data_IF_880897172090
#
_entry.id   IF_880897172090
#
_cell.length_a   1.000
_cell.length_b   1.000
_cell.length_c   1.000
_cell.angle_alpha   90.00
_cell.angle_beta   90.00
_cell.angle_gamma   90.00
#
_symmetry.space_group_name_H-M   'P 1'
#
loop_
_entity.id
_entity.type
_entity.pdbx_description
1 polymer ?
#
# COMPACT_ATOMS: atom_id res chain seq x y z
N UNK A 1 -7.09 -2.39 -6.33
CA UNK A 1 -8.27 -2.67 -6.27
C UNK A 1 -9.30 -1.69 -6.72
N UNK A 2 -10.59 -1.68 -6.63
CA UNK A 2 -11.58 -0.49 -6.84
C UNK A 2 -12.12 -0.10 -5.80
N UNK A 3 -12.17 1.15 -5.52
CA UNK A 3 -12.55 1.82 -4.23
C UNK A 3 -13.83 2.98 -4.24
N UNK A 4 -14.60 3.23 -3.51
CA UNK A 4 -15.31 4.62 -3.63
C UNK A 4 -14.80 5.78 -3.28
N UNK A 5 -14.42 6.72 -3.87
CA UNK A 5 -13.92 7.95 -3.49
C UNK A 5 -15.25 8.08 -2.65
N UNK A 6 -15.32 9.25 -1.54
CA UNK A 6 -16.25 9.62 -0.60
C UNK A 6 -17.12 10.62 -2.11
N UNK A 7 -18.53 10.39 -2.28
CA UNK A 7 -19.20 11.27 -2.91
C UNK A 7 -19.74 12.31 -2.26
N UNK A 8 -19.82 13.56 -3.13
CA UNK A 8 -20.24 14.96 -2.19
C UNK A 8 -21.62 14.62 -2.14
N UNK A 9 -21.82 14.70 -0.54
CA UNK A 9 -23.22 14.73 -0.42
C UNK A 9 -24.28 13.49 -0.58
N UNK A 10 -23.98 12.63 -1.19
CA UNK A 10 -25.05 11.51 -1.84
C UNK A 10 -25.17 10.41 -0.46
N UNK A 11 -26.29 10.14 -0.09
CA UNK A 11 -26.56 8.72 1.13
C UNK A 11 -26.84 7.55 0.52
N UNK A 12 -25.93 6.66 0.88
CA UNK A 12 -26.38 5.18 0.48
C UNK A 12 -25.94 4.57 -0.63
N UNK A 13 -26.59 3.54 -1.38
CA UNK A 13 -25.86 3.14 -2.88
C UNK A 13 -26.49 3.96 -4.24
N UNK A 14 -26.48 5.38 -3.85
CA UNK A 14 -26.58 6.35 -4.94
C UNK A 14 -25.22 7.12 -5.67
N UNK A 15 -25.21 7.16 -6.46
CA UNK A 15 -24.23 7.46 -8.14
C UNK A 15 -22.83 7.76 -6.83
N UNK A 16 -21.95 6.85 -7.01
CA UNK A 16 -21.05 6.93 -6.64
C UNK A 16 -19.51 6.87 -7.67
N UNK A 17 -18.58 7.44 -7.86
CA UNK A 17 -17.47 7.73 -8.77
C UNK A 17 -16.52 6.24 -7.71
N UNK A 18 -16.05 5.93 -8.51
CA UNK A 18 -14.87 4.53 -8.31
C UNK A 18 -14.01 4.52 -8.71
N UNK A 19 -12.35 4.61 -8.22
CA UNK A 19 -11.47 4.65 -8.96
C UNK A 19 -10.37 3.35 -8.00
N UNK A 20 -9.78 2.96 -9.12
CA UNK A 20 -8.12 2.20 -8.73
C UNK A 20 -7.31 3.17 -7.62
N UNK A 21 -7.27 2.07 -6.97
CA UNK A 21 -5.57 2.55 -5.77
C UNK A 21 -4.90 1.89 -5.86
N UNK A 22 -3.42 2.20 -5.78
CA UNK A 22 -2.26 1.22 -5.69
C UNK A 22 -1.59 1.09 -4.25
N UNK A 23 -1.66 -0.19 -4.36
CA UNK A 23 -1.00 -0.42 -2.98
C UNK A 23 0.02 -0.48 -2.79
N UNK A 24 1.16 0.30 -1.77
CA UNK A 24 2.56 0.83 -1.84
C UNK A 24 2.74 0.02 -0.89
N UNK A 25 3.91 -1.33 -0.65
CA UNK A 25 4.34 -1.63 0.68
C UNK A 25 6.31 -1.40 0.57
N UNK A 26 6.27 -1.21 2.00
CA UNK A 26 7.58 -1.33 2.31
C UNK A 26 7.47 -2.42 3.27
N UNK A 27 8.87 -3.11 3.10
CA UNK A 27 9.27 -4.32 3.62
C UNK A 27 10.54 -4.60 4.50
N UNK A 28 10.81 -4.63 5.63
CA UNK A 28 11.98 -4.89 6.37
C UNK A 28 12.48 -6.23 6.17
N UNK A 29 13.82 -6.43 5.23
CA UNK A 29 14.17 -7.63 5.04
C UNK A 29 14.90 -8.41 5.72
N UNK A 30 15.15 -8.18 6.60
CA UNK A 30 15.34 -9.04 7.62
C UNK A 30 14.42 -9.58 8.72
N UNK A 31 13.48 -8.54 9.56
CA UNK A 31 12.31 -9.21 10.25
C UNK A 31 10.84 -9.80 9.74
N UNK A 32 10.74 -9.35 8.13
CA UNK A 32 9.76 -9.61 7.22
C UNK A 32 8.49 -8.66 7.65
N UNK A 33 9.05 -7.79 8.41
CA UNK A 33 7.90 -6.81 8.78
C UNK A 33 7.15 -6.08 7.79
N UNK A 34 6.20 -5.96 7.57
CA UNK A 34 5.79 -5.03 6.40
C UNK A 34 4.16 -3.81 6.69
N UNK A 35 4.77 -3.05 5.65
CA UNK A 35 3.43 -1.84 5.31
C UNK A 35 3.57 -1.44 4.64
N UNK A 36 1.71 -1.71 4.61
CA UNK A 36 1.04 -1.16 3.32
C UNK A 36 0.32 0.32 3.43
N UNK A 37 1.04 1.20 2.29
CA UNK A 37 -0.04 2.11 1.77
C UNK A 37 -0.98 2.07 0.78
N UNK A 38 -2.07 2.52 0.84
CA UNK A 38 -3.19 2.64 -0.14
C UNK A 38 -3.51 4.13 -1.00
N UNK A 39 -2.82 4.29 -1.91
CA UNK A 39 -2.32 5.78 -2.90
C UNK A 39 -3.43 5.67 -3.95
N UNK A 40 -3.32 6.89 -4.32
CA UNK A 40 -4.65 7.48 -5.75
C UNK A 40 -3.91 6.53 -6.93
N UNK A 41 -2.06 6.54 -6.99
CA UNK A 41 -1.44 6.64 -8.14
C UNK A 41 -0.20 6.02 -7.63
N UNK A 42 0.75 5.56 -8.72
CA UNK A 42 2.56 5.11 -8.15
C UNK A 42 2.72 6.28 -8.13
N UNK A 43 2.73 7.65 -7.36
CA UNK A 43 3.55 8.64 -8.01
C UNK A 43 4.17 9.26 -6.56
N UNK A 44 5.07 10.05 -6.46
CA UNK A 44 6.32 10.38 -5.68
C UNK A 44 5.06 10.72 -4.42
N UNK A 45 4.51 11.30 -4.47
CA UNK A 45 3.05 11.51 -3.37
C UNK A 45 2.98 10.56 -2.29
N UNK A 46 2.43 9.78 -3.11
CA UNK A 46 2.07 8.28 -2.65
C UNK A 46 3.31 7.76 -2.02
N UNK A 47 4.43 7.51 -2.73
CA UNK A 47 5.90 7.11 -2.23
C UNK A 47 5.92 7.58 -1.04
N UNK A 48 5.99 9.36 -0.67
CA UNK A 48 6.06 9.76 0.37
C UNK A 48 5.71 9.77 1.61
N UNK A 49 4.16 9.11 1.37
CA UNK A 49 3.09 8.76 2.35
C UNK A 49 3.10 7.03 2.46
N UNK A 50 3.90 6.33 2.20
CA UNK A 50 3.94 5.11 2.20
C UNK A 50 5.13 4.77 3.00
N UNK A 51 6.23 6.08 2.88
CA UNK A 51 7.50 5.77 3.51
C UNK A 51 7.49 6.42 5.18
N UNK A 52 6.46 7.71 5.16
CA UNK A 52 5.83 8.33 6.15
C UNK A 52 5.87 7.17 7.33
N UNK A 53 4.65 6.71 6.48
CA UNK A 53 3.65 5.61 7.14
C UNK A 53 4.37 4.20 8.00
N UNK A 54 5.76 4.15 7.25
CA UNK A 54 6.33 3.43 7.68
C UNK A 54 7.50 3.61 9.29
N UNK A 55 8.15 4.77 8.33
CA UNK A 55 9.21 5.66 9.44
C UNK A 55 7.99 5.96 10.92
N UNK A 56 6.86 6.34 11.00
CA UNK A 56 6.30 6.52 12.13
C UNK A 56 5.48 5.15 12.78
N UNK A 57 5.39 4.19 12.75
CA UNK A 57 5.38 2.83 13.22
C UNK A 57 6.86 2.00 13.07
N UNK A 58 7.63 2.13 12.25
CA UNK A 58 9.08 1.05 12.71
C UNK A 58 10.32 2.16 12.82
N UNK A 59 10.32 3.70 12.91
CA UNK A 59 11.25 4.45 12.92
C UNK A 59 12.09 4.16 11.23
N UNK A 60 12.99 4.93 11.19
CA UNK A 60 13.80 5.28 9.74
C UNK A 60 14.41 4.15 9.41
N UNK A 61 14.31 3.69 8.40
CA UNK A 61 15.25 2.49 8.15
C UNK A 61 16.69 3.07 7.08
N UNK A 62 17.78 2.55 7.41
CA UNK A 62 18.91 2.70 6.92
C UNK A 62 19.15 2.88 5.30
N UNK A 63 18.24 2.04 4.98
CA UNK A 63 18.51 2.07 3.25
C UNK A 63 17.05 1.63 2.82
N UNK A 64 16.65 1.83 1.61
CA UNK A 64 15.77 1.42 0.78
C UNK A 64 15.60 0.86 -0.23
N UNK A 65 15.70 -0.40 -0.64
CA UNK A 65 16.19 -1.03 -2.01
C UNK A 65 14.34 -0.54 -2.82
N UNK A 66 14.40 -0.14 -3.94
CA UNK A 66 13.29 -0.44 -4.69
C UNK A 66 13.37 -0.86 -6.76
N UNK A 67 12.49 -1.21 -7.09
CA UNK A 67 13.15 -1.12 -8.81
C UNK A 67 13.52 -0.32 -9.02
N UNK A 68 13.57 0.20 -10.62
CA UNK A 68 13.52 1.43 -11.00
C UNK A 68 12.26 2.30 -11.44
N UNK A 69 11.23 2.00 -10.91
CA UNK A 69 10.06 2.88 -10.90
C UNK A 69 10.29 3.91 -10.87
N UNK A 70 9.58 4.70 -12.25
CA UNK A 70 9.88 6.22 -12.19
C UNK A 70 9.66 7.02 -10.91
N UNK A 71 8.22 6.87 -10.08
CA UNK A 71 7.97 7.87 -9.08
C UNK A 71 9.40 7.56 -7.93
N UNK A 72 10.18 6.52 -7.78
CA UNK A 72 11.16 6.64 -6.75
C UNK A 72 12.38 7.11 -7.05
N UNK A 73 12.69 6.98 -8.97
CA UNK A 73 13.72 7.72 -9.30
C UNK A 73 13.65 9.44 -9.58
N UNK A 74 12.18 9.74 -9.07
CA UNK A 74 11.94 10.98 -9.55
C UNK A 74 12.63 12.21 -8.17
N UNK A 75 13.26 13.40 -8.37
CA UNK A 75 13.59 14.29 -7.71
C UNK A 75 12.89 14.43 -6.58
N UNK A 76 11.94 14.57 -6.49
CA UNK A 76 10.94 14.82 -5.38
C UNK A 76 11.05 13.30 -4.06
N UNK A 77 10.89 12.00 -4.49
CA UNK A 77 11.67 11.31 -3.86
C UNK A 77 12.94 10.97 -3.29
N UNK A 78 14.04 11.01 -4.22
CA UNK A 78 14.97 11.11 -3.55
C UNK A 78 15.28 12.65 -2.78
N UNK A 79 15.27 13.96 -2.98
CA UNK A 79 14.82 14.75 -2.43
C UNK A 79 14.72 14.31 -0.76
N UNK A 80 13.79 13.85 -0.69
CA UNK A 80 12.74 13.68 0.74
C UNK A 80 14.02 12.49 1.51
N UNK A 81 14.77 11.48 0.43
CA UNK A 81 15.32 10.23 1.21
C UNK A 81 16.63 11.08 1.95
N UNK A 82 17.18 12.11 1.38
CA UNK A 82 18.25 12.78 1.33
C UNK A 82 18.13 13.21 2.57
N UNK A 83 16.95 14.50 3.21
CA UNK A 83 16.64 15.07 3.96
C UNK A 83 16.19 13.97 5.42
N UNK A 84 15.96 12.96 4.83
CA UNK A 84 15.56 11.45 5.80
C UNK A 84 17.20 11.29 6.48
N UNK A 85 18.03 11.12 5.72
CA UNK A 85 18.93 10.75 5.49
C UNK A 85 19.38 9.23 5.50
N UNK A 86 18.30 8.80 4.70
CA UNK A 86 18.17 7.72 3.96
C UNK A 86 18.77 6.74 2.67
N UNK A 87 19.88 5.88 2.79
CA UNK A 87 20.35 5.48 1.74
C UNK A 87 19.37 5.14 0.87
N UNK A 88 19.56 4.83 -0.38
CA UNK A 88 18.86 4.39 -1.84
C UNK A 88 19.20 4.15 -2.45
N UNK A 89 18.98 2.34 -3.31
CA UNK A 89 19.96 1.63 -3.61
C UNK A 89 18.87 0.96 -4.37
N UNK A 90 18.68 1.60 -5.94
CA UNK A 90 18.10 0.67 -6.89
C UNK A 90 18.29 -0.24 -7.37
N UNK A 91 18.05 -1.39 -7.38
CA UNK A 91 17.68 -2.81 -7.79
C UNK A 91 18.39 -2.95 -9.53
N UNK A 92 19.26 -3.77 -9.69
CA UNK A 92 18.75 -3.63 -11.24
C UNK A 92 18.10 -4.29 -11.97
N UNK A 93 17.93 -4.38 -13.32
CA UNK A 93 16.55 -4.76 -13.99
C UNK A 93 16.76 -6.19 -14.27
N UNK A 94 16.00 -6.96 -13.57
CA UNK A 94 15.79 -8.37 -13.73
C UNK A 94 16.68 -9.24 -12.86
N UNK A 95 16.83 -8.16 -11.79
CA UNK A 95 17.25 -9.26 -10.50
C UNK A 95 16.70 -10.07 -9.81
N UNK A 96 16.36 -11.37 -9.72
CA UNK A 96 15.30 -11.81 -9.75
C UNK A 96 15.32 -12.27 -7.99
N UNK A 97 16.68 -12.31 -7.20
CA UNK A 97 16.64 -12.60 -6.13
C UNK A 97 16.08 -11.97 -4.76
N UNK A 98 15.53 -10.64 -5.33
CA UNK A 98 15.48 -9.47 -4.57
C UNK A 98 13.32 -9.81 -4.54
N UNK A 99 13.16 -9.75 -5.59
CA UNK A 99 11.27 -9.77 -6.00
C UNK A 99 11.04 -10.52 -5.01
N UNK A 100 11.42 -12.00 -4.82
CA UNK A 100 10.70 -13.06 -4.18
C UNK A 100 9.87 -12.67 -2.76
N UNK A 101 10.65 -11.77 -1.85
CA UNK A 101 9.95 -11.50 -0.88
C UNK A 101 8.77 -10.23 -0.53
N UNK A 102 9.02 -9.20 -1.34
CA UNK A 102 8.09 -8.37 -1.94
C UNK A 102 6.92 -9.28 -2.73
N UNK A 103 6.96 -9.98 -3.81
CA UNK A 103 5.91 -10.78 -4.50
C UNK A 103 5.46 -11.75 -3.23
N UNK A 104 5.69 -12.47 -2.38
CA UNK A 104 5.31 -13.19 -1.42
C UNK A 104 4.49 -12.70 -0.53
N UNK A 105 4.83 -11.50 0.17
CA UNK A 105 3.87 -10.33 1.30
C UNK A 105 2.53 -9.71 -0.23
N UNK A 106 2.78 -9.86 -1.25
CA UNK A 106 1.38 -9.24 -1.81
C UNK A 106 0.77 -10.48 -1.95
N UNK A 107 1.40 -11.40 -2.32
CA UNK A 107 0.69 -12.99 -2.46
C UNK A 107 -0.04 -13.05 -1.00
N UNK A 108 0.58 -13.44 -0.19
CA UNK A 108 -0.19 -13.26 0.85
C UNK A 108 -1.37 -12.51 1.44
N UNK A 109 -1.26 -10.82 0.77
CA UNK A 109 -2.01 -9.95 1.09
C UNK A 109 -3.30 -9.87 0.87
N UNK A 110 -2.88 -10.77 -0.83
CA UNK A 110 -4.25 -11.18 -1.68
C UNK A 110 -4.60 -12.04 -1.32
N UNK A 111 -4.43 -13.14 -1.44
CA UNK A 111 -4.97 -14.17 -1.03
C UNK A 111 -5.58 -14.42 0.29
N UNK A 112 -5.26 -14.00 1.45
CA UNK A 112 -6.18 -13.88 2.78
C UNK A 112 -6.83 -12.61 2.89
N UNK A 113 -6.51 -11.49 1.83
CA UNK A 113 -7.47 -10.14 2.36
C UNK A 113 -8.36 -10.12 0.92
N UNK A 114 -7.47 -9.26 0.36
CA UNK A 114 -8.15 -8.43 -0.84
C UNK A 114 -9.04 -9.39 -2.01
N UNK A 115 -8.44 -10.57 -1.74
CA UNK A 115 -9.33 -11.54 -2.95
C UNK A 115 -11.00 -11.65 -2.68
N UNK A 116 -11.17 -11.25 -0.68
CA UNK A 116 -12.01 -11.80 -0.17
C UNK A 116 -13.16 -10.03 -0.07
N UNK A 117 -12.44 -9.10 -0.20
CA UNK A 117 -13.25 -7.70 -0.53
C UNK A 117 -13.32 -7.50 -1.69
N UNK A 118 -14.84 -6.74 -1.36
CA UNK A 118 -15.36 -6.47 -2.51
C UNK A 118 -14.50 -5.64 -3.80
N UNK A 119 -14.60 -5.29 -4.59
CA UNK A 119 -13.85 -4.35 -5.37
C UNK A 119 -12.07 -4.97 -5.84
N UNK A 120 -12.12 -6.48 -5.39
CA UNK A 120 -11.21 -7.05 -6.04
C UNK A 120 -11.28 -7.27 -7.68
N UNK A 121 -9.91 -6.82 -8.33
CA UNK A 121 -10.17 -6.80 -9.59
C UNK A 121 -9.40 -7.81 -10.38
N UNK A 122 -9.22 -8.60 -9.73
CA UNK A 122 -8.34 -10.30 -10.08
C UNK A 122 -6.72 -10.02 -10.12
N UNK A 123 -6.16 -11.39 -9.91
CA UNK A 123 -4.76 -11.56 -10.11
C UNK A 123 -4.03 -11.30 -11.22
N UNK A 124 -4.38 -11.07 -12.59
CA UNK A 124 -3.75 -11.29 -13.68
C UNK A 124 -4.73 -10.84 -14.37
N UNK A 125 -4.05 -10.20 -15.59
CA UNK A 125 -4.99 -9.39 -16.49
C UNK A 125 -6.00 -10.12 -17.71
N UNK A 126 -6.12 -11.65 -17.34
CA UNK A 126 -7.23 -12.39 -18.06
C UNK A 126 -8.55 -12.14 -16.77
N UNK A 127 -8.00 -12.26 -16.08
CA UNK A 127 -9.80 -11.99 -14.78
C UNK A 127 -9.56 -10.76 -14.88
N UNK A 128 -8.87 -10.01 -14.37
CA UNK A 128 -9.44 -8.44 -14.76
C UNK A 128 -10.32 -8.12 -15.56
N UNK A 129 -9.76 -8.88 -17.13
CA UNK A 129 -10.96 -8.37 -18.02
C UNK A 129 -12.31 -9.02 -18.03
N UNK A 130 -12.28 -10.08 -17.45
CA UNK A 130 -13.27 -10.96 -17.31
C UNK A 130 -14.63 -10.46 -15.97
N UNK A 131 -13.53 -9.74 -15.23
CA UNK A 131 -14.46 -8.80 -13.99
C UNK A 131 -14.84 -7.33 -14.48
N UNK A 132 -14.28 -7.19 -15.01
CA UNK A 132 -14.22 -5.56 -15.61
C UNK A 132 -15.47 -5.31 -16.67
N UNK A 133 -15.31 -7.19 -17.50
CA UNK A 133 -16.33 -7.09 -18.58
C UNK A 133 -18.16 -7.72 -18.05
N UNK A 134 -17.98 -7.98 -16.53
CA UNK A 134 -18.96 -8.32 -16.20
C UNK A 134 -19.60 -6.91 -15.63
N UNK A 135 -18.77 -6.69 -14.54
CA UNK A 135 -19.65 -5.17 -14.28
C UNK A 135 -20.14 -4.03 -15.81
N UNK A 136 -19.21 -4.32 -16.43
CA UNK A 136 -19.53 -3.17 -17.97
C UNK A 136 -21.20 -3.39 -18.27
N UNK A 137 -21.05 -4.20 -18.41
CA UNK A 137 -22.17 -4.82 -18.36
C UNK A 137 -23.63 -4.35 -18.61
N UNK A 138 -23.45 -4.44 -16.94
CA UNK A 138 -24.72 -4.33 -16.17
C UNK A 138 -24.62 -2.86 -15.72
N UNK A 139 -23.28 -2.20 -16.36
CA UNK A 139 -23.36 -0.49 -15.96
C UNK A 139 -24.10 -0.14 -17.09
N UNK A 140 -23.83 -0.68 -18.82
CA UNK A 140 -24.33 -0.14 -19.69
C UNK A 140 -26.26 -0.10 -19.54
N UNK A 141 -26.80 -1.24 -18.81
CA UNK A 141 -28.28 -1.14 -18.68
C UNK A 141 -29.02 0.03 -17.41
N UNK A 142 -28.06 0.79 -16.95
CA UNK A 142 -28.10 1.86 -16.29
C UNK A 142 -28.86 3.12 -16.87
N UNK A 143 -29.82 3.93 -16.73
CA UNK A 143 -29.84 5.11 -17.55
C UNK A 143 -28.69 5.74 -17.36
N UNK A 144 -28.71 6.47 -18.48
CA UNK A 144 -27.58 7.51 -18.99
C UNK A 144 -27.73 8.62 -17.58
N UNK A 145 -26.80 8.95 -16.92
CA UNK A 145 -26.45 9.72 -15.76
C UNK A 145 -26.64 9.09 -13.95
N UNK A 146 -27.09 7.85 -14.27
CA UNK A 146 -27.17 7.05 -13.09
C UNK A 146 -25.63 6.06 -12.83
N UNK A 147 -24.99 6.33 -11.74
CA UNK A 147 -24.35 5.16 -11.89
C UNK A 147 -24.33 4.87 -10.39
N UNK A 148 -24.97 3.64 -10.27
CA UNK A 148 -24.96 3.38 -8.70
C UNK A 148 -24.36 2.32 -8.35
N UNK A 149 -24.11 2.33 -7.01
CA UNK A 149 -22.64 1.42 -6.62
C UNK A 149 -22.90 -0.41 -6.60
N UNK A 150 -23.59 -0.69 -7.73
CA UNK A 150 -23.61 -1.90 -8.10
C UNK A 150 -22.53 -2.76 -7.43
N UNK A 151 -21.24 -2.66 -7.21
CA UNK A 151 -20.68 -3.27 -6.66
C UNK A 151 -20.08 -3.48 -5.48
N UNK A 152 -20.85 -3.09 -4.66
CA UNK A 152 -20.96 -2.76 -3.31
C UNK A 152 -19.73 -2.26 -2.52
N UNK A 153 -19.19 -1.40 -3.29
CA UNK A 153 -17.37 -1.06 -2.84
C UNK A 153 -17.63 -0.19 -1.90
N UNK A 154 -16.18 -0.23 -0.88
CA UNK A 154 -16.16 0.32 0.13
C UNK A 154 -15.53 1.37 0.42
N UNK A 155 -15.47 2.15 1.03
CA UNK A 155 -14.67 3.81 0.92
C UNK A 155 -13.25 3.33 1.28
N UNK A 156 -12.30 4.37 0.66
CA UNK A 156 -10.58 4.16 0.78
C UNK A 156 -10.38 3.98 2.25
N UNK A 157 -11.26 4.98 3.69
CA UNK A 157 -10.71 4.67 4.91
C UNK A 157 -10.91 3.60 5.25
N UNK A 158 -12.15 2.24 4.84
CA UNK A 158 -12.41 1.51 5.48
C UNK A 158 -11.87 0.65 5.06
N UNK A 159 -10.39 0.65 3.71
CA UNK A 159 -9.99 -0.03 3.07
C UNK A 159 -8.68 -0.28 3.38
N UNK A 160 -8.28 0.75 4.22
CA UNK A 160 -6.73 1.41 4.73
C UNK A 160 -7.07 0.96 5.98
N UNK A 161 -8.13 0.46 6.78
CA UNK A 161 -8.05 -0.14 8.37
C UNK A 161 -7.91 -1.62 8.07
N UNK A 162 -8.74 -2.09 6.66
CA UNK A 162 -8.86 -3.51 6.66
C UNK A 162 -7.38 -4.07 6.58
N UNK A 163 -6.51 -3.31 5.32
CA UNK A 163 -5.05 -3.66 5.22
C UNK A 163 -3.80 -3.02 6.21
N UNK A 164 -4.42 -2.14 7.25
CA UNK A 164 -3.17 -1.64 8.58
C UNK A 164 -3.85 -2.77 9.71
N UNK A 165 -4.89 -3.74 9.90
CA UNK A 165 -5.17 -4.50 10.70
C UNK A 165 -4.86 -5.66 10.22
N UNK A 166 -4.65 -6.09 9.33
CA UNK A 166 -4.48 -7.22 8.46
C UNK A 166 -2.88 -7.07 8.42
N UNK A 167 -2.40 -6.11 8.55
CA UNK A 167 -0.96 -5.92 8.58
C UNK A 167 -0.54 -6.19 9.80
N UNK A 168 -0.75 -5.52 10.81
CA UNK A 168 -0.22 -5.33 12.05
C UNK A 168 -0.71 -6.63 13.09
N UNK A 169 -2.04 -6.95 13.00
CA UNK A 169 -2.53 -8.19 13.86
C UNK A 169 -2.27 -9.96 13.58
N UNK A 170 -2.19 -9.94 11.35
CA UNK A 170 -1.76 -10.94 11.02
C UNK A 170 -0.50 -11.62 10.62
N UNK A 171 -0.41 -10.45 9.34
CA UNK A 171 1.16 -10.71 9.05
C UNK A 171 1.96 -10.50 9.28
N UNK A 172 2.24 -9.25 10.34
CA UNK A 172 3.26 -9.68 10.84
C UNK A 172 3.53 -10.21 12.60
N UNK A 173 2.23 -11.09 12.36
CA UNK A 173 2.51 -11.64 14.05
C UNK A 173 2.12 -13.05 13.54
N UNK A 174 2.53 -13.44 12.60
CA UNK A 174 2.59 -14.67 11.51
C UNK A 174 4.39 -15.32 11.63
N UNK A 175 3.70 -16.99 12.45
CA UNK A 175 5.20 -17.19 12.78
C UNK A 175 5.84 -17.75 11.35
N UNK A 176 7.61 -17.13 11.28
CA UNK A 176 8.22 -17.34 10.62
C UNK A 176 9.55 -18.65 10.68
N UNK A 177 9.18 -20.03 10.12
CA UNK A 177 10.43 -20.86 10.20
C UNK A 177 11.83 -20.36 10.34
N UNK A 178 11.63 -19.53 8.96
CA UNK A 178 13.47 -18.85 9.07
C UNK A 178 13.71 -18.50 10.09
N UNK A 179 13.33 -17.22 10.90
CA UNK A 179 13.28 -16.92 11.76
C UNK A 179 13.43 -17.25 13.16
N UNK A 180 12.87 -18.47 13.45
CA UNK A 180 12.30 -18.88 14.84
C UNK A 180 10.99 -17.85 15.79
N UNK A 181 10.27 -17.03 14.71
CA UNK A 181 9.67 -15.47 15.60
C UNK A 181 8.77 -15.13 14.79
N UNK A 182 8.30 -14.19 15.06
CA UNK A 182 7.17 -13.48 13.97
C UNK A 182 7.83 -12.18 13.29
N UNK A 183 7.70 -11.94 12.19
CA UNK A 183 8.35 -10.63 12.04
C UNK A 183 7.79 -9.42 13.19
N UNK A 184 7.30 -9.20 13.78
CA UNK A 184 7.49 -7.56 14.67
C UNK A 184 7.89 -8.34 16.20
N UNK A 185 8.71 -9.98 16.62
CA UNK A 185 9.48 -10.16 17.37
C UNK A 185 10.78 -9.64 17.33
N UNK A 186 11.14 -10.37 15.73
CA UNK A 186 12.32 -10.29 15.37
C UNK A 186 12.89 -9.00 14.91
N UNK A 187 11.52 -8.10 14.23
CA UNK A 187 11.82 -6.83 14.47
C UNK A 187 12.19 -5.71 15.42
N UNK A 188 11.54 -6.05 16.84
CA UNK A 188 11.84 -5.65 18.15
C UNK A 188 12.74 -5.68 18.60
N UNK A 189 13.10 -7.15 18.69
CA UNK A 189 14.68 -7.53 19.07
C UNK A 189 15.85 -6.58 18.51
N UNK A 190 15.90 -5.93 17.59
CA UNK A 190 16.66 -5.41 17.06
C UNK A 190 16.43 -3.58 16.66
N UNK A 191 15.42 -3.55 17.31
CA UNK A 191 15.57 -2.09 17.30
C UNK A 191 16.16 -1.24 18.12
N UNK A 192 17.31 -1.42 18.90
CA UNK A 192 18.11 -0.58 19.24
C UNK A 192 18.69 0.58 18.86
N UNK A 193 18.71 0.67 17.53
CA UNK A 193 19.54 1.25 16.71
C UNK A 193 18.39 2.27 15.88
N UNK A 194 17.19 1.94 15.53
CA UNK A 194 15.76 2.72 15.40
C UNK A 194 15.72 3.77 15.67
N UNK A 195 15.88 4.93 14.99
CA UNK A 195 15.64 6.55 15.17
C UNK A 195 14.43 6.96 14.68
N UNK A 196 13.61 7.00 16.42
CA UNK A 196 12.55 7.87 16.06
C UNK A 196 12.06 9.21 15.44
N UNK A 197 11.04 8.96 14.97
CA UNK A 197 11.08 11.13 14.36
C UNK A 197 9.19 11.12 14.77
N UNK A 198 9.20 12.02 15.35
CA UNK A 198 8.24 12.42 16.01
C UNK A 198 7.12 12.98 14.58
N UNK A 199 5.92 13.30 14.81
CA UNK A 199 5.16 13.28 14.06
C UNK A 199 5.25 14.92 13.14
N UNK A 200 5.57 15.56 14.03
CA UNK A 200 5.66 16.95 14.31
C UNK A 200 6.58 17.24 13.01
N UNK A 201 7.91 16.41 13.33
CA UNK A 201 9.21 16.66 12.38
C UNK A 201 8.79 15.60 11.10
N UNK A 202 8.82 15.01 11.02
CA UNK A 202 8.20 13.88 10.07
C UNK A 202 7.19 14.80 8.81
N UNK A 203 6.08 15.25 9.23
CA UNK A 203 5.55 16.14 8.97
C UNK A 203 5.90 17.26 8.10
N UNK A 204 7.26 18.03 8.85
CA UNK A 204 8.19 19.10 8.21
C UNK A 204 8.99 18.78 7.50
N UNK A 205 9.64 17.25 7.17
CA UNK A 205 10.02 17.05 6.40
C UNK A 205 9.39 16.81 5.10
N UNK A 206 8.54 16.38 5.25
CA UNK A 206 6.84 16.01 4.06
C UNK A 206 6.39 16.89 3.66
N UNK A 207 7.03 18.64 3.95
CA UNK A 207 6.32 19.58 3.05
C UNK A 207 5.27 20.22 3.79
N UNK A 208 4.51 19.82 4.93
CA UNK A 208 3.94 20.66 5.27
C UNK A 208 2.12 20.42 5.10
N UNK A 209 2.18 19.35 4.26
CA UNK A 209 0.85 18.89 3.56
C UNK A 209 0.34 17.31 3.73
N UNK A 210 1.02 16.76 4.64
CA UNK A 210 0.40 15.66 5.26
C UNK A 210 -0.07 15.68 6.25
N UNK A 211 -1.26 15.18 6.44
CA UNK A 211 -2.87 14.61 7.15
C UNK A 211 -2.64 13.58 7.42
N UNK A 212 -1.55 12.50 8.08
CA UNK A 212 -1.88 11.50 8.35
C UNK A 212 -2.91 10.76 7.90
#
# INVERSE_FOLDING_TARGET
VDFINETYGLKGDECSWHKRYTIISLIDTYSGVASFYLGFSEDSLSIARAIAKYISTYGVPKCIHSDNGKAFLSKNTKALLERLNIDYKAMPAYSGWSKPYVENKFKDLQNSLTANLVGYIGSNVKERQAIEFFYSKKERRLKKGYKTNQRRLKTLEYMRECIDDYSAYFMNNKWLDRLGATPKESFEAKIEDAIAIDELSLSMYLGGELKL
#
